data_IF_510340749045
#
_entry.id   IF_510340749045
#
_cell.length_a   1.000
_cell.length_b   1.000
_cell.length_c   1.000
_cell.angle_alpha   90.00
_cell.angle_beta   90.00
_cell.angle_gamma   90.00
#
_symmetry.space_group_name_H-M   'P 1'
#
loop_
_entity.id
_entity.type
_entity.pdbx_description
1 polymer ?
#
# COMPACT_ATOMS: atom_id res chain seq x y z
N UNK A 1 74.39 -14.42 34.83
CA UNK A 1 75.78 -14.58 33.61
C UNK A 1 74.54 -15.64 32.80
N UNK A 2 74.38 -15.34 31.55
CA UNK A 2 74.23 -15.73 30.23
C UNK A 2 73.95 -17.41 30.20
N UNK A 3 73.31 -18.10 29.33
CA UNK A 3 72.46 -18.31 28.55
C UNK A 3 71.69 -19.29 28.13
N UNK A 4 70.64 -19.09 27.33
CA UNK A 4 70.20 -19.93 26.33
C UNK A 4 69.78 -21.25 26.80
N UNK A 5 68.22 -21.62 26.66
CA UNK A 5 67.56 -22.58 25.22
C UNK A 5 66.15 -22.75 25.10
N UNK A 6 66.69 -22.21 23.53
CA UNK A 6 65.38 -22.84 22.66
C UNK A 6 63.60 -22.03 22.92
N UNK A 7 63.24 -21.91 22.36
CA UNK A 7 61.95 -21.50 22.33
C UNK A 7 60.91 -22.70 21.03
N UNK A 8 59.85 -22.87 21.71
CA UNK A 8 58.61 -23.45 20.85
C UNK A 8 57.95 -22.28 19.95
N UNK A 9 57.71 -22.58 18.88
CA UNK A 9 56.59 -22.24 17.96
C UNK A 9 56.17 -22.80 17.10
N UNK A 10 55.35 -23.75 16.54
CA UNK A 10 54.64 -24.04 15.33
C UNK A 10 53.92 -22.97 13.91
N UNK A 11 54.81 -23.16 12.82
CA UNK A 11 53.99 -22.57 11.59
C UNK A 11 54.13 -23.36 11.14
N UNK A 12 52.87 -23.19 10.15
CA UNK A 12 51.60 -23.33 8.51
C UNK A 12 51.52 -22.50 8.37
N UNK A 13 51.21 -22.05 7.34
CA UNK A 13 51.03 -22.70 5.98
C UNK A 13 52.43 -22.44 4.80
N UNK A 14 52.75 -23.64 4.07
CA UNK A 14 53.01 -23.08 2.31
C UNK A 14 52.44 -23.30 1.55
N UNK A 15 51.81 -22.12 0.78
CA UNK A 15 51.44 -21.52 -0.77
C UNK A 15 50.89 -22.87 -1.56
N UNK A 16 49.60 -22.56 -2.01
CA UNK A 16 48.99 -23.18 -2.82
C UNK A 16 47.98 -21.86 -3.35
N UNK A 17 48.62 -21.38 -4.79
CA UNK A 17 47.84 -20.57 -5.93
C UNK A 17 46.43 -20.92 -6.19
N UNK A 18 45.58 -20.27 -6.36
CA UNK A 18 44.78 -19.72 -6.77
C UNK A 18 44.06 -18.46 -6.75
N UNK A 19 44.16 -18.19 -8.53
CA UNK A 19 43.99 -16.64 -8.46
C UNK A 19 42.64 -16.02 -8.03
N UNK A 20 43.52 -15.12 -7.10
CA UNK A 20 42.03 -13.94 -6.55
C UNK A 20 41.22 -13.80 -7.43
N UNK A 21 39.69 -13.03 -7.32
CA UNK A 21 39.04 -12.68 -8.02
C UNK A 21 39.57 -11.13 -8.92
N UNK A 22 39.84 -11.27 -9.96
CA UNK A 22 39.85 -9.68 -10.63
C UNK A 22 39.17 -8.43 -10.24
N UNK A 23 39.53 -7.35 -9.35
CA UNK A 23 38.63 -6.55 -9.06
C UNK A 23 38.29 -5.80 -10.84
N UNK A 24 37.21 -5.83 -11.02
CA UNK A 24 36.29 -5.29 -12.11
C UNK A 24 36.47 -3.86 -11.63
N UNK A 25 37.45 -3.14 -12.63
CA UNK A 25 37.29 -1.90 -11.89
C UNK A 25 36.36 -1.31 -12.57
N UNK A 26 35.84 -0.77 -11.25
CA UNK A 26 33.88 -0.01 -11.55
C UNK A 26 34.19 0.87 -12.30
N UNK A 27 33.81 1.54 -13.81
CA UNK A 27 33.45 2.11 -14.87
C UNK A 27 33.03 3.28 -14.05
N UNK A 28 33.11 4.45 -14.08
CA UNK A 28 32.64 5.56 -13.22
C UNK A 28 30.84 5.03 -13.73
N UNK A 29 29.55 5.74 -12.85
CA UNK A 29 28.80 5.65 -13.17
C UNK A 29 28.02 7.03 -14.13
N UNK A 30 28.51 7.02 -14.83
CA UNK A 30 27.77 8.68 -15.61
C UNK A 30 26.12 8.50 -15.32
N UNK A 31 25.76 8.98 -14.90
CA UNK A 31 24.47 9.36 -14.61
C UNK A 31 24.31 10.02 -15.74
N UNK A 32 23.42 9.03 -16.78
CA UNK A 32 22.87 10.56 -17.88
C UNK A 32 21.76 11.13 -17.30
N UNK A 33 22.12 11.99 -17.40
CA UNK A 33 21.16 13.78 -17.18
C UNK A 33 19.98 13.66 -18.25
N UNK A 34 19.26 12.72 -18.17
CA UNK A 34 17.65 12.70 -18.90
C UNK A 34 16.97 13.42 -17.90
N UNK A 35 15.87 13.63 -18.66
CA UNK A 35 14.77 14.40 -17.92
C UNK A 35 14.49 13.43 -16.54
N UNK A 36 14.30 14.02 -15.75
CA UNK A 36 14.23 12.62 -14.29
C UNK A 36 12.78 11.84 -15.12
N UNK A 37 12.46 10.39 -14.58
CA UNK A 37 11.53 9.98 -15.36
C UNK A 37 10.61 10.33 -14.18
N UNK A 38 9.00 10.78 -14.59
CA UNK A 38 8.02 11.81 -13.73
C UNK A 38 7.84 10.80 -12.44
N UNK A 39 8.03 9.48 -12.03
CA UNK A 39 7.49 8.19 -12.06
C UNK A 39 8.13 7.34 -10.73
N UNK A 40 8.42 8.01 -9.25
CA UNK A 40 8.66 7.18 -8.55
C UNK A 40 8.95 8.60 -7.25
N UNK A 41 7.64 8.95 -6.96
CA UNK A 41 7.62 9.52 -5.42
C UNK A 41 6.95 9.18 -4.38
N UNK A 42 7.84 9.44 -2.90
CA UNK A 42 7.13 9.00 -1.61
C UNK A 42 5.28 9.04 -1.59
N UNK A 43 4.65 10.22 -2.17
CA UNK A 43 3.15 10.45 -2.08
C UNK A 43 2.88 9.50 -3.13
N UNK A 44 3.16 9.08 -4.54
CA UNK A 44 3.04 7.67 -5.26
C UNK A 44 2.60 6.40 -4.76
N UNK A 45 4.10 6.38 -3.74
CA UNK A 45 3.89 5.49 -2.51
C UNK A 45 3.14 4.81 -1.78
N UNK A 46 2.79 5.92 -1.55
CA UNK A 46 1.90 5.88 -0.30
C UNK A 46 0.58 6.17 -0.72
N UNK A 47 0.20 6.42 -2.32
CA UNK A 47 -1.23 6.02 -2.73
C UNK A 47 -1.68 4.96 -2.88
N UNK A 48 -0.96 3.95 -3.57
CA UNK A 48 -0.59 2.68 -4.32
C UNK A 48 -0.99 1.61 -2.89
N UNK A 49 -0.31 2.12 -1.64
CA UNK A 49 -0.27 1.62 -0.44
C UNK A 49 -1.64 1.75 -0.02
N UNK A 50 -1.91 2.98 0.58
CA UNK A 50 -2.83 3.34 0.44
C UNK A 50 -4.91 2.27 -0.13
N UNK A 51 -4.15 2.64 -1.71
CA UNK A 51 -5.23 1.94 -2.68
C UNK A 51 -5.34 0.28 -2.28
N UNK A 52 -4.16 -0.19 -1.98
CA UNK A 52 -4.21 -1.77 -1.86
C UNK A 52 -4.55 -2.00 -0.22
N UNK A 53 -5.03 -1.00 0.49
CA UNK A 53 -5.19 -1.19 1.96
C UNK A 53 -6.72 -0.99 1.69
N UNK A 54 -7.67 -0.22 1.02
CA UNK A 54 -8.48 0.12 0.91
C UNK A 54 -9.08 -1.21 0.15
N UNK A 55 -8.42 -1.79 -1.06
CA UNK A 55 -8.84 -2.87 -1.72
C UNK A 55 -9.37 -4.33 -0.66
N UNK A 56 -8.42 -4.72 0.14
CA UNK A 56 -7.87 -5.40 1.67
C UNK A 56 -9.49 -4.95 2.56
N UNK A 57 -9.66 -3.86 2.97
CA UNK A 57 -11.18 -3.48 3.85
C UNK A 57 -12.48 -3.67 2.77
N UNK A 58 -12.18 -3.26 1.85
CA UNK A 58 -13.63 -3.14 1.30
C UNK A 58 -13.78 -4.68 0.71
N UNK A 59 -13.29 -5.88 0.20
CA UNK A 59 -12.66 -6.87 0.07
C UNK A 59 -13.41 -7.55 1.79
N UNK A 60 -13.06 -8.06 2.80
CA UNK A 60 -13.62 -7.79 4.03
C UNK A 60 -14.68 -7.34 4.51
N UNK A 61 -15.22 -6.20 4.08
CA UNK A 61 -16.54 -5.94 4.04
C UNK A 61 -17.82 -6.56 3.12
N UNK A 62 -17.03 -6.97 1.76
CA UNK A 62 -17.99 -7.75 0.86
C UNK A 62 -18.26 -9.32 1.68
N UNK A 63 -17.32 -9.92 1.98
CA UNK A 63 -17.33 -11.13 2.77
C UNK A 63 -18.34 -10.97 3.97
N UNK A 64 -19.12 -9.98 4.11
CA UNK A 64 -19.93 -10.01 5.84
C UNK A 64 -21.66 -9.03 5.24
N UNK A 65 -22.11 -10.14 5.33
CA UNK A 65 -23.70 -9.61 5.49
C UNK A 65 -24.53 -8.25 5.99
N UNK A 66 -24.97 -7.17 4.90
CA UNK A 66 -25.17 -6.21 5.18
C UNK A 66 -26.26 -5.31 6.25
N UNK A 67 -25.58 -4.56 7.19
CA UNK A 67 -26.53 -4.89 8.74
C UNK A 67 -26.18 -5.68 9.33
N UNK A 68 -25.20 -6.24 9.28
CA UNK A 68 -24.66 -7.40 10.61
C UNK A 68 -23.66 -6.72 11.64
N UNK A 69 -23.75 -7.19 12.16
CA UNK A 69 -22.70 -6.63 13.56
C UNK A 69 -21.30 -6.96 12.43
N UNK A 70 -20.87 -7.90 12.45
CA UNK A 70 -19.48 -8.13 11.69
C UNK A 70 -19.54 -7.16 10.54
N UNK A 71 -20.46 -6.68 9.58
CA UNK A 71 -20.41 -5.80 8.89
C UNK A 71 -19.96 -4.47 9.31
N UNK A 72 -20.60 -3.75 10.60
CA UNK A 72 -20.29 -2.91 11.54
C UNK A 72 -18.92 -3.07 11.62
N UNK A 73 -18.12 -3.77 11.77
CA UNK A 73 -16.88 -4.02 12.48
C UNK A 73 -16.04 -3.90 11.44
N UNK A 74 -16.74 -4.79 10.06
CA UNK A 74 -15.30 -4.38 8.60
C UNK A 74 -15.47 -2.58 8.32
N UNK A 75 -17.00 -2.32 8.45
CA UNK A 75 -16.84 -0.53 8.15
C UNK A 75 -16.07 0.38 9.14
N UNK A 76 -16.22 -0.11 10.20
CA UNK A 76 -15.00 1.13 11.26
C UNK A 76 -13.46 0.83 10.48
N UNK A 77 -13.19 -0.17 9.90
CA UNK A 77 -11.83 -0.20 9.32
C UNK A 77 -11.76 0.82 8.44
N UNK A 78 -12.91 0.15 7.26
CA UNK A 78 -13.15 1.16 6.40
C UNK A 78 -12.90 2.78 6.61
N UNK A 79 -13.50 2.99 7.34
CA UNK A 79 -13.70 4.30 7.75
C UNK A 79 -12.29 4.87 7.95
N UNK A 80 -11.23 4.30 8.75
CA UNK A 80 -9.87 4.88 9.15
C UNK A 80 -9.08 4.41 7.78
N UNK A 81 -9.79 3.76 7.05
CA UNK A 81 -8.70 3.43 5.73
C UNK A 81 -8.83 4.44 4.87
N UNK A 82 -9.97 5.10 4.42
CA UNK A 82 -10.71 6.00 3.44
C UNK A 82 -10.41 7.68 4.52
N UNK A 83 -10.09 7.78 5.64
CA UNK A 83 -9.95 8.85 6.37
C UNK A 83 -7.91 8.83 6.00
N UNK A 84 -7.15 7.98 6.33
CA UNK A 84 -6.48 7.64 5.80
C UNK A 84 -6.04 8.12 4.46
N UNK A 85 -6.45 7.35 3.21
CA UNK A 85 -6.53 7.51 2.00
C UNK A 85 -7.26 9.41 1.43
N UNK A 86 -7.70 10.22 2.29
CA UNK A 86 -8.08 11.24 1.88
C UNK A 86 -6.64 12.15 2.52
N UNK A 87 -6.00 11.93 3.03
CA UNK A 87 -4.89 12.27 3.80
C UNK A 87 -3.90 12.70 2.67
N UNK A 88 -3.82 10.75 2.12
CA UNK A 88 -3.14 10.67 1.08
C UNK A 88 -3.47 11.41 -0.30
N UNK A 89 -4.48 11.86 -0.57
CA UNK A 89 -4.64 12.56 -1.71
C UNK A 89 -4.22 13.98 -1.22
N UNK A 90 -4.65 14.34 -0.25
CA UNK A 90 -4.55 15.78 0.13
C UNK A 90 -2.95 16.40 -0.39
N UNK A 91 -1.89 14.92 -0.03
CA UNK A 91 -0.65 14.95 -0.16
C UNK A 91 0.22 14.84 -1.79
N UNK A 92 -0.71 14.21 -2.39
CA UNK A 92 -0.73 13.81 -3.59
C UNK A 92 -0.58 14.92 -4.75
N UNK A 93 -1.91 15.82 -4.38
CA UNK A 93 -2.08 17.57 -4.65
C UNK A 93 -0.78 18.54 -4.47
N UNK A 94 -0.24 18.17 -3.23
CA UNK A 94 0.56 19.75 -2.92
C UNK A 94 1.78 19.08 -3.69
N UNK A 95 2.26 17.71 -3.94
CA UNK A 95 3.77 17.32 -4.40
C UNK A 95 3.42 17.22 -6.07
N UNK A 96 1.65 17.53 -6.49
CA UNK A 96 1.86 17.32 -8.06
C UNK A 96 1.60 16.23 -8.95
N UNK A 97 1.29 15.10 -8.02
CA UNK A 97 0.95 13.18 -8.52
C UNK A 97 -0.80 13.66 -8.81
N UNK A 98 -0.90 14.79 -9.92
CA UNK A 98 -3.05 14.84 -9.59
C UNK A 98 -3.38 13.22 -10.13
N UNK A 99 -2.41 12.42 -10.84
CA UNK A 99 -3.54 11.08 -11.59
C UNK A 99 -3.43 10.17 -9.96
N UNK A 100 -2.47 10.27 -9.04
CA UNK A 100 -2.38 9.49 -7.49
C UNK A 100 -3.85 10.17 -7.23
N UNK A 101 -3.83 11.63 -6.92
CA UNK A 101 -4.81 12.30 -6.18
C UNK A 101 -6.36 11.88 -6.78
N UNK A 102 -6.27 12.07 -8.32
CA UNK A 102 -7.80 11.30 -9.09
C UNK A 102 -8.28 10.30 -8.17
N UNK A 103 -7.24 9.16 -8.32
CA UNK A 103 -7.56 7.58 -8.08
C UNK A 103 -8.09 7.77 -6.98
N UNK A 104 -7.30 8.51 -5.85
CA UNK A 104 -7.85 8.30 -4.94
C UNK A 104 -8.77 9.01 -4.25
N UNK A 105 -9.42 10.26 -4.85
CA UNK A 105 -10.53 10.85 -5.11
C UNK A 105 -11.82 9.87 -5.42
N UNK A 106 -11.07 9.08 -6.47
CA UNK A 106 -12.57 8.40 -6.93
C UNK A 106 -12.81 7.22 -6.01
N UNK A 107 -12.04 6.79 -4.95
CA UNK A 107 -12.45 6.06 -4.17
C UNK A 107 -12.92 6.21 -2.97
N UNK A 108 -12.73 6.94 -2.67
CA UNK A 108 -13.24 8.25 -1.50
C UNK A 108 -14.81 8.91 -1.90
N UNK A 109 -14.81 8.88 -3.47
CA UNK A 109 -16.40 9.38 -2.89
C UNK A 109 -17.27 8.22 -3.11
N UNK A 110 -16.33 6.99 -3.64
CA UNK A 110 -17.15 5.93 -3.63
C UNK A 110 -17.33 5.28 -2.12
N UNK A 111 -16.56 5.51 -1.40
CA UNK A 111 -16.68 4.79 -0.06
C UNK A 111 -17.72 6.05 0.59
N UNK A 112 -18.05 7.15 0.35
CA UNK A 112 -19.06 8.35 1.08
C UNK A 112 -20.05 7.64 0.36
N UNK A 113 -20.56 7.37 -0.98
CA UNK A 113 -21.78 7.11 -1.36
C UNK A 113 -22.03 5.67 -0.61
N UNK A 114 -21.55 5.00 -0.17
CA UNK A 114 -21.81 3.32 0.33
C UNK A 114 -21.99 3.77 2.19
N UNK A 115 -21.36 4.80 2.22
CA UNK A 115 -21.46 4.68 3.72
C UNK A 115 -22.77 5.81 4.36
N UNK A 116 -23.40 6.74 2.90
CA UNK A 116 -24.56 7.32 3.01
C UNK A 116 -25.61 6.14 2.92
N UNK A 117 -25.64 5.10 2.45
CA UNK A 117 -26.66 4.30 1.56
C UNK A 117 -27.05 3.23 3.37
N UNK A 118 -25.41 2.96 3.59
CA UNK A 118 -25.62 1.99 4.65
C UNK A 118 -26.33 2.93 5.97
N UNK A 119 -25.69 4.48 6.36
CA UNK A 119 -26.64 4.90 7.39
C UNK A 119 -27.75 5.46 7.15
N UNK A 120 -28.60 5.44 5.92
CA UNK A 120 -29.61 5.82 5.73
C UNK A 120 -30.45 3.92 6.09
N UNK A 121 -29.54 2.84 5.45
CA UNK A 121 -30.56 1.88 5.77
C UNK A 121 -31.01 1.41 7.29
N UNK A 122 -29.63 1.95 8.00
CA UNK A 122 -29.51 1.50 9.58
C UNK A 122 -30.70 2.34 10.45
N UNK A 123 -30.87 3.57 9.77
CA UNK A 123 -31.88 4.74 10.53
C UNK A 123 -33.21 4.50 9.64
N UNK A 124 -33.96 3.28 9.19
CA UNK A 124 -34.91 3.11 8.27
C UNK A 124 -36.11 3.11 9.38
N UNK A 125 -37.16 2.76 8.71
CA UNK A 125 -38.07 2.15 9.03
C UNK A 125 -38.38 0.45 9.31
N UNK A 126 -39.39 -0.33 9.78
CA UNK A 126 -38.93 -1.93 8.97
C UNK A 126 -39.36 -1.75 7.54
N UNK A 127 -40.44 -0.62 7.50
CA UNK A 127 -40.78 -1.11 6.29
C UNK A 127 -40.23 -0.60 4.80
N UNK A 128 -39.28 -0.20 4.69
CA UNK A 128 -37.94 0.67 4.13
C UNK A 128 -36.39 0.03 4.06
N UNK A 129 -36.65 -0.81 5.61
CA UNK A 129 -34.75 -1.00 5.50
C UNK A 129 -34.86 -2.52 4.53
N UNK A 130 -35.16 -2.84 4.36
CA UNK A 130 -34.88 -4.19 3.37
C UNK A 130 -34.66 -3.63 1.82
N UNK A 131 -35.30 -2.67 1.39
CA UNK A 131 -34.70 -1.63 0.08
C UNK A 131 -33.70 -1.16 0.06
N UNK A 132 -33.95 -0.35 1.72
CA UNK A 132 -32.17 0.16 1.67
C UNK A 132 -31.02 -0.39 2.11
N UNK A 133 -31.23 -1.84 2.59
CA UNK A 133 -30.27 -2.50 2.55
C UNK A 133 -29.82 -2.91 1.14
N UNK A 134 -30.54 -3.43 0.20
CA UNK A 134 -30.56 -3.92 -1.34
C UNK A 134 -29.54 -1.89 -1.87
N UNK A 135 -29.90 -1.54 -1.41
CA UNK A 135 -28.87 0.06 -1.90
C UNK A 135 -27.64 -0.23 -1.71
N UNK A 136 -27.85 -0.04 -0.04
CA UNK A 136 -25.93 -0.14 0.44
C UNK A 136 -25.41 -1.36 -0.04
N UNK A 137 -25.79 -2.73 -0.02
CA UNK A 137 -25.13 -3.85 -0.91
C UNK A 137 -24.48 -3.28 -2.25
N UNK A 138 -26.13 -2.98 -3.21
CA UNK A 138 -25.04 -2.89 -4.59
C UNK A 138 -24.17 -1.27 -4.33
N UNK A 139 -24.25 -0.68 -3.45
CA UNK A 139 -23.37 0.67 -3.33
C UNK A 139 -22.28 -0.35 -2.73
N UNK A 140 -22.01 -1.01 -2.02
CA UNK A 140 -20.42 -1.88 -1.41
C UNK A 140 -20.37 -2.71 -3.00
N UNK A 141 -20.62 -3.53 -3.98
CA UNK A 141 -20.53 -3.87 -4.95
C UNK A 141 -19.75 -2.95 -6.07
N UNK A 142 -20.32 -1.46 -6.16
CA UNK A 142 -19.91 -0.34 -6.99
C UNK A 142 -18.43 0.29 -6.18
N UNK A 143 -18.74 -0.10 -5.23
CA UNK A 143 -17.01 0.66 -4.09
C UNK A 143 -16.35 -0.70 -4.74
N UNK A 144 -16.60 -1.59 -4.38
CA UNK A 144 -15.42 -2.65 -5.14
C UNK A 144 -14.91 -2.60 -6.47
N UNK A 145 -15.61 -2.54 -7.35
CA UNK A 145 -15.77 -2.40 -8.47
C UNK A 145 -14.49 -1.67 -9.08
N UNK A 146 -15.04 -0.03 -8.22
CA UNK A 146 -14.32 1.41 -8.22
C UNK A 146 -12.53 0.82 -8.01
N UNK A 147 -12.66 0.54 -6.84
CA UNK A 147 -11.42 0.01 -5.89
C UNK A 147 -10.72 -0.84 -7.25
N UNK A 148 -11.42 -1.85 -7.78
CA UNK A 148 -10.71 -2.65 -8.43
C UNK A 148 -10.45 -2.19 -9.91
N UNK A 149 -10.71 -1.49 -10.58
CA UNK A 149 -10.27 -0.36 -11.38
C UNK A 149 -9.32 0.44 -10.77
N UNK A 150 -8.97 1.09 -9.83
CA UNK A 150 -7.89 2.10 -9.38
C UNK A 150 -6.75 1.06 -9.35
N UNK A 151 -7.14 -0.07 -8.66
CA UNK A 151 -6.18 -0.91 -8.78
C UNK A 151 -5.29 -1.41 -9.88
N UNK A 152 -6.00 -1.75 -10.56
CA UNK A 152 -5.75 -2.12 -12.26
C UNK A 152 -4.88 -0.61 -13.02
N UNK A 153 -5.10 0.41 -12.78
CA UNK A 153 -4.99 1.61 -12.95
C UNK A 153 -3.60 2.13 -12.61
N UNK A 154 -3.24 1.54 -11.67
CA UNK A 154 -1.77 1.62 -10.96
C UNK A 154 -0.31 0.74 -10.64
#
# INVERSE_FOLDING_TARGET
MTQKTKADAKGVPGSSASAGPVAAEAAPYQKKEGPAPADFTVARIEAATMITLACNTVADMLNTDEGTQSRNVSIRACDKTFRDMERAEEKCRKEGADDAADALAKGIAAYREYIAKHEAAESASPADKGKLKGEAAAATEHLADVMNEILHAF
#
